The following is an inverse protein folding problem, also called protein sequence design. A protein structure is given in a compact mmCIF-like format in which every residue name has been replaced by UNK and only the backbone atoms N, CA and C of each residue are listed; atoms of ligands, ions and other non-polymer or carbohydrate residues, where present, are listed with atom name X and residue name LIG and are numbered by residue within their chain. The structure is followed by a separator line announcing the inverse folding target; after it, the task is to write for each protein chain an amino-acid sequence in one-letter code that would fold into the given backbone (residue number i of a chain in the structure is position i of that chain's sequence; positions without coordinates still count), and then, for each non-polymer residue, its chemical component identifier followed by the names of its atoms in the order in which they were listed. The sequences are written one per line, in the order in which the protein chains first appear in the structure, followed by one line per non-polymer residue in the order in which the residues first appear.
data_IF_741821799199
#
_entry.id   IF_741821799199
#
_cell.length_a   1.000
_cell.length_b   1.000
_cell.length_c   1.000
_cell.angle_alpha   90.00
_cell.angle_beta   90.00
_cell.angle_gamma   90.00
#
_symmetry.space_group_name_H-M   'P 1'
#
loop_
_entity.id
_entity.type
_entity.pdbx_description
1 polymer ?
#
# COMPACT_ATOMS: atom_id res chain seq x y z
N UNK A 1 -4.77 -0.09 8.75
CA UNK A 1 -4.95 0.79 8.11
C UNK A 1 -5.63 0.22 6.81
N UNK A 2 -7.48 1.02 6.23
CA UNK A 2 -7.90 0.71 4.92
C UNK A 2 -7.31 1.31 3.71
N UNK A 3 -7.50 0.70 2.48
CA UNK A 3 -6.64 1.13 1.27
C UNK A 3 -6.77 2.94 0.74
N UNK A 4 -7.57 3.01 1.72
CA UNK A 4 -8.08 4.59 1.26
C UNK A 4 -6.85 5.34 2.32
N UNK A 5 -6.56 5.12 3.21
CA UNK A 5 -5.46 5.78 4.21
C UNK A 5 -4.31 5.42 3.85
N UNK A 6 -3.80 4.37 2.80
CA UNK A 6 -2.60 3.79 2.68
C UNK A 6 -2.24 4.38 1.13
N UNK A 7 -3.68 5.27 0.77
CA UNK A 7 -3.74 5.90 -1.14
C UNK A 7 -2.79 7.22 -0.50
N UNK A 8 -3.56 7.74 0.78
CA UNK A 8 -3.44 9.16 1.46
C UNK A 8 -1.65 9.08 1.33
N UNK A 9 -1.65 7.91 2.47
CA UNK A 9 -0.05 8.00 3.10
C UNK A 9 1.18 7.62 1.53
N UNK A 10 0.96 7.19 0.90
CA UNK A 10 1.37 6.78 -0.29
C UNK A 10 1.57 8.22 -1.40
N UNK A 11 0.20 8.71 -1.44
CA UNK A 11 0.28 9.64 -2.03
C UNK A 11 0.13 8.92 -3.25
N UNK A 12 -0.81 7.33 -3.62
CA UNK A 12 -1.08 7.09 -4.87
C UNK A 12 -2.16 6.96 -4.83
N UNK A 13 -2.63 7.09 -6.37
CA UNK A 13 -3.91 6.73 -7.02
C UNK A 13 -4.50 5.27 -6.54
N UNK A 14 -5.78 4.99 -6.07
CA UNK A 14 -6.50 3.56 -6.11
C UNK A 14 -6.02 2.70 -7.48
N UNK A 15 -5.58 3.09 -8.43
CA UNK A 15 -4.82 2.27 -9.46
C UNK A 15 -3.71 1.66 -8.92
N UNK A 16 -2.72 2.90 -9.10
CA UNK A 16 -1.58 2.07 -8.35
C UNK A 16 -1.47 1.13 -7.20
N UNK A 17 -2.16 1.69 -6.47
CA UNK A 17 -2.45 1.06 -4.99
C UNK A 17 -2.89 -0.49 -5.45
N UNK A 18 -3.98 -0.83 -6.41
CA UNK A 18 -3.72 -2.19 -7.17
C UNK A 18 -2.80 -2.55 -7.73
N UNK A 19 -1.79 -2.15 -8.97
CA UNK A 19 -0.60 -2.75 -9.66
C UNK A 19 0.48 -3.03 -8.58
N UNK A 20 0.61 -2.44 -7.26
CA UNK A 20 1.28 -2.59 -6.24
C UNK A 20 1.13 -3.76 -5.40
N UNK A 21 -0.51 -3.99 -5.20
CA UNK A 21 -1.02 -5.46 -4.49
C UNK A 21 -0.25 -6.21 -5.36
N UNK A 22 -0.87 -6.12 -7.37
CA UNK A 22 -0.88 -7.38 -7.95
C UNK A 22 0.76 -7.65 -8.23
N UNK A 23 1.40 -6.76 -8.21
CA UNK A 23 3.57 -6.76 -8.27
C UNK A 23 3.94 -7.23 -6.90
N UNK A 24 2.70 -7.76 -5.90
CA UNK A 24 3.03 -7.98 -4.31
C UNK A 24 4.19 -6.87 -3.88
N UNK A 25 4.57 -5.56 -4.10
CA UNK A 25 5.06 -4.39 -3.75
C UNK A 25 4.45 -3.92 -2.41
N UNK A 26 3.20 -3.95 -1.98
CA UNK A 26 2.50 -3.68 -0.78
C UNK A 26 2.26 -4.96 -0.13
N UNK A 27 2.29 -5.34 0.62
CA UNK A 27 2.17 -6.50 1.63
C UNK A 27 0.66 -6.25 2.35
N UNK A 28 -0.52 -6.95 2.34
CA UNK A 28 -1.66 -6.96 2.57
C UNK A 28 -2.21 -8.26 3.58
N UNK A 29 -2.73 -7.81 4.18
CA UNK A 29 -3.31 -9.11 5.09
C UNK A 29 -4.87 -8.79 4.61
N UNK A 30 -5.93 -10.25 4.21
CA UNK A 30 -7.19 -10.18 4.06
C UNK A 30 -7.38 -10.81 5.15
N UNK A 31 -8.55 -10.34 5.28
CA UNK A 31 -9.06 -10.57 6.74
C UNK A 31 -10.64 -10.62 6.22
N UNK A 32 -11.58 -11.26 6.47
CA UNK A 32 -12.78 -11.70 6.18
C UNK A 32 -13.19 -11.05 4.68
N UNK A 33 -12.39 -11.01 3.85
CA UNK A 33 -12.94 -10.28 2.72
C UNK A 33 -12.33 -8.86 2.40
N UNK A 34 -11.90 -8.17 3.47
CA UNK A 34 -11.11 -6.90 3.53
C UNK A 34 -9.82 -6.93 3.65
N UNK A 35 -9.41 -6.19 2.74
CA UNK A 35 -7.70 -6.05 2.93
C UNK A 35 -7.46 -4.43 3.64
N UNK A 36 -6.72 -5.25 4.75
CA UNK A 36 -5.70 -4.57 5.54
C UNK A 36 -4.43 -4.66 5.31
N UNK A 37 -3.83 -3.58 5.55
CA UNK A 37 -2.81 -3.11 5.54
C UNK A 37 -1.70 -2.39 7.33
N UNK A 38 -0.69 -2.38 7.19
CA UNK A 38 -0.22 -2.53 8.33
C UNK A 38 1.05 -1.44 8.09
N UNK A 39 0.58 -0.42 9.13
CA UNK A 39 1.29 1.04 9.34
C UNK A 39 3.08 0.51 9.08
N UNK A 40 3.81 -0.35 9.85
CA UNK A 40 5.22 -0.68 9.64
C UNK A 40 5.52 -1.19 8.07
N UNK A 41 4.66 -1.82 7.28
CA UNK A 41 4.77 -2.36 5.82
C UNK A 41 5.13 -1.21 5.23
N UNK A 42 3.83 -0.26 5.34
CA UNK A 42 3.84 0.92 4.31
C UNK A 42 4.95 1.94 4.71
N UNK A 43 5.25 1.90 5.94
CA UNK A 43 6.29 3.00 6.15
C UNK A 43 8.01 2.58 5.92
N UNK A 44 8.04 1.28 6.10
CA UNK A 44 9.27 0.65 5.36
C UNK A 44 8.88 0.83 4.17
N UNK A 45 8.22 0.90 2.63
CA UNK A 45 7.99 1.08 1.71
C UNK A 45 8.56 2.58 1.01
N UNK A 46 8.15 3.33 2.33
CA UNK A 46 8.29 4.38 1.85
C UNK A 46 9.66 5.17 2.16
N UNK A 47 10.18 4.53 3.39
CA UNK A 47 11.58 4.31 3.55
C UNK A 47 12.64 3.95 2.33
N UNK A 48 12.22 3.04 1.97
CA UNK A 48 13.03 1.75 1.21
C UNK A 48 12.78 2.45 0.22
N UNK A 49 12.13 3.21 -0.34
CA UNK A 49 12.08 4.36 -1.65
C UNK A 49 11.65 3.55 -2.76
N UNK A 50 10.69 2.42 -2.67
CA UNK A 50 10.23 1.82 -3.79
C UNK A 50 8.79 2.09 -4.20
N UNK A 51 8.30 3.25 -4.36
CA UNK A 51 7.66 4.23 -4.51
C UNK A 51 7.54 5.57 -4.64
N UNK A 52 8.47 5.67 -5.91
CA UNK A 52 8.81 6.55 -6.11
C UNK A 52 7.78 8.16 -6.90
N UNK A 53 7.92 8.98 -5.99
CA UNK A 53 6.66 9.86 -7.19
C UNK A 53 7.48 10.39 -8.04
N UNK A 54 6.87 9.92 -9.20
CA UNK A 54 7.38 10.89 -10.34
C UNK A 54 6.94 11.81 -10.56
#
# INVERSE_FOLDING_TARGET
MDAQDVCLALGISKRCLQNYRDNGLIPYSNVGGKFFYREVDIQEILESGLIKRK
#
